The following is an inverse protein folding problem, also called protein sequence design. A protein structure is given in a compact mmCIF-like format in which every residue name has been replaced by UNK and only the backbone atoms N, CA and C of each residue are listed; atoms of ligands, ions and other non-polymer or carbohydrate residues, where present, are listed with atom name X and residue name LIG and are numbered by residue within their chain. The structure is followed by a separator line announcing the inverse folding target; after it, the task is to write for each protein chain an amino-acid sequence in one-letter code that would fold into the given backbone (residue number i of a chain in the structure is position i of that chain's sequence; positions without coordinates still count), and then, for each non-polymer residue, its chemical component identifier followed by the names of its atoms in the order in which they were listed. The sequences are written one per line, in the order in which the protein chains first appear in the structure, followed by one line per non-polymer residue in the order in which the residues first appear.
data_IF_273774748710
#
_entry.id   IF_273774748710
#
_cell.length_a   1.000
_cell.length_b   1.000
_cell.length_c   1.000
_cell.angle_alpha   90.00
_cell.angle_beta   90.00
_cell.angle_gamma   90.00
#
_symmetry.space_group_name_H-M   'P 1'
#
loop_
_entity.id
_entity.type
_entity.pdbx_description
1 polymer ?
#
# COMPACT_ATOMS: atom_id res chain seq x y z
N UNK A 1 -19.91 -24.56 18.24
CA UNK A 1 -18.89 -23.31 18.20
C UNK A 1 -19.20 -23.70 16.89
N UNK A 2 -19.56 -22.76 16.04
CA UNK A 2 -20.14 -22.50 14.51
C UNK A 2 -18.35 -22.87 13.57
N UNK A 3 -17.93 -23.58 13.22
CA UNK A 3 -17.25 -24.41 12.34
C UNK A 3 -16.90 -23.29 11.46
N UNK A 4 -16.21 -21.83 11.51
CA UNK A 4 -16.43 -21.18 10.34
C UNK A 4 -15.36 -21.79 9.04
N UNK A 5 -15.80 -22.13 8.13
CA UNK A 5 -15.09 -22.52 6.73
C UNK A 5 -13.88 -21.73 6.88
N UNK A 6 -12.31 -22.17 6.80
CA UNK A 6 -10.97 -21.43 6.93
C UNK A 6 -11.14 -20.95 5.01
N UNK A 7 -11.52 -21.65 4.68
CA UNK A 7 -11.30 -21.35 3.03
C UNK A 7 -12.06 -19.50 2.80
N UNK A 8 -13.05 -18.96 3.51
CA UNK A 8 -13.79 -17.59 3.24
C UNK A 8 -13.05 -16.38 3.07
N UNK A 9 -11.60 -16.42 3.97
CA UNK A 9 -10.84 -15.25 3.87
C UNK A 9 -9.78 -15.40 3.19
N UNK A 10 -10.31 -16.50 2.31
CA UNK A 10 -8.83 -16.33 0.76
C UNK A 10 -9.18 -15.64 -0.18
N UNK A 11 -10.41 -15.54 -0.42
CA UNK A 11 -10.53 -13.94 -0.96
C UNK A 11 -9.71 -12.55 -0.64
N UNK A 12 -10.45 -12.19 0.45
CA UNK A 12 -10.22 -11.56 1.57
C UNK A 12 -8.59 -11.19 1.36
N UNK A 13 -7.91 -12.28 1.72
CA UNK A 13 -6.52 -12.30 1.22
C UNK A 13 -6.07 -11.62 -0.02
N UNK A 14 -6.54 -12.53 -1.20
CA UNK A 14 -6.06 -11.94 -2.38
C UNK A 14 -6.43 -10.69 -2.71
N UNK A 15 -8.04 -9.92 -2.15
CA UNK A 15 -7.94 -8.53 -2.85
C UNK A 15 -6.83 -7.64 -1.72
N UNK A 16 -6.71 -7.92 -0.48
CA UNK A 16 -5.58 -6.80 -0.02
C UNK A 16 -4.19 -7.06 -0.45
N UNK A 17 -3.80 -8.42 -0.98
CA UNK A 17 -2.54 -8.18 -1.57
C UNK A 17 -3.32 -7.65 -2.70
N UNK A 18 -4.02 -7.86 -3.44
CA UNK A 18 -3.72 -7.42 -5.28
C UNK A 18 -4.07 -5.57 -4.66
N UNK A 19 -4.80 -5.38 -3.56
CA UNK A 19 -4.92 -4.03 -3.95
C UNK A 19 -3.34 -3.48 -3.61
N UNK A 20 -2.41 -3.88 -2.76
CA UNK A 20 -1.60 -3.10 -2.43
C UNK A 20 -0.56 -3.10 -3.36
N UNK A 21 -0.59 -4.19 -3.96
CA UNK A 21 0.48 -4.35 -5.29
C UNK A 21 -0.11 -3.95 -6.30
N UNK A 22 -1.57 -3.44 -6.55
CA UNK A 22 -1.66 -2.89 -7.66
C UNK A 22 -1.73 -1.33 -7.72
N UNK A 23 -1.53 -0.91 -6.61
CA UNK A 23 -0.99 0.71 -5.74
C UNK A 23 0.47 1.23 -6.18
N UNK A 24 1.44 0.09 -6.62
CA UNK A 24 2.45 0.07 -6.38
C UNK A 24 3.42 1.37 -7.63
N UNK A 25 2.94 0.54 -8.77
CA UNK A 25 3.28 1.52 -10.33
C UNK A 25 3.00 2.51 -9.95
N UNK A 26 1.37 2.66 -9.70
CA UNK A 26 0.88 4.44 -10.06
C UNK A 26 1.48 5.30 -8.85
N UNK A 27 1.40 4.40 -7.67
CA UNK A 27 2.70 5.22 -6.67
C UNK A 27 3.50 5.86 -7.45
N UNK A 28 4.59 5.02 -7.40
CA UNK A 28 5.33 5.54 -8.01
C UNK A 28 5.76 6.65 -9.01
N UNK A 29 5.10 6.61 -10.07
CA UNK A 29 4.60 7.49 -10.63
C UNK A 29 4.14 9.01 -10.47
N UNK A 30 3.19 8.93 -9.26
CA UNK A 30 2.78 10.05 -8.55
C UNK A 30 3.82 10.64 -8.11
N UNK A 31 4.48 10.36 -7.30
CA UNK A 31 5.87 10.44 -6.31
C UNK A 31 6.70 11.50 -7.68
N UNK A 32 7.15 10.45 -8.49
CA UNK A 32 8.12 11.20 -9.71
C UNK A 32 7.41 12.32 -10.80
N UNK A 33 5.91 12.40 -10.93
CA UNK A 33 5.65 13.29 -11.39
C UNK A 33 5.51 14.64 -10.35
N UNK A 34 5.60 14.96 -9.04
CA UNK A 34 5.52 16.22 -8.26
C UNK A 34 7.05 16.27 -7.99
N UNK A 35 7.95 15.81 -8.08
CA UNK A 35 9.26 16.22 -8.09
C UNK A 35 9.48 16.48 -9.65
N UNK A 36 9.03 16.23 -10.60
CA UNK A 36 8.72 16.60 -11.86
C UNK A 36 8.36 18.23 -12.03
N UNK A 37 7.75 18.74 -11.83
CA UNK A 37 6.57 19.33 -11.78
C UNK A 37 6.94 20.42 -10.77
N UNK A 38 7.54 20.56 -9.76
CA UNK A 38 8.52 21.10 -9.04
C UNK A 38 9.95 21.05 -9.68
N UNK A 39 10.86 20.97 -10.51
CA UNK A 39 12.13 20.82 -10.76
C UNK A 39 11.05 21.42 -12.17
N UNK A 40 10.34 21.64 -12.68
CA UNK A 40 10.21 22.21 -14.70
C UNK A 40 9.92 23.95 -14.26
N UNK A 41 9.65 24.29 -12.81
CA UNK A 41 9.13 25.62 -12.17
C UNK A 41 10.39 26.30 -11.94
N UNK A 42 11.84 25.33 -11.52
CA UNK A 42 12.97 25.45 -10.99
C UNK A 42 13.84 25.93 -12.35
N UNK A 43 13.61 25.33 -13.71
CA UNK A 43 14.46 25.69 -15.04
C UNK A 43 13.44 26.40 -16.46
N UNK A 44 12.81 27.37 -15.53
CA UNK A 44 12.35 28.95 -16.24
C UNK A 44 14.09 29.00 -17.17
N UNK A 45 14.88 28.34 -17.61
CA UNK A 45 16.31 28.98 -18.41
C UNK A 45 16.13 28.64 -19.73
N UNK A 46 16.36 28.95 -20.40
CA UNK A 46 15.90 29.07 -22.61
C UNK A 46 16.78 28.12 -23.28
N UNK A 47 17.82 27.39 -21.97
CA UNK A 47 18.64 26.39 -23.11
C UNK A 47 18.30 25.24 -23.21
N UNK A 48 17.73 24.36 -22.29
CA UNK A 48 17.46 23.08 -21.75
C UNK A 48 16.54 22.91 -23.21
N UNK A 49 17.42 21.48 -23.94
CA UNK A 49 16.92 21.11 -25.54
C UNK A 49 15.28 20.20 -24.99
N UNK A 50 14.59 20.40 -25.83
CA UNK A 50 13.39 20.00 -25.19
C UNK A 50 13.13 18.12 -25.65
N UNK A 51 14.15 18.08 -25.87
CA UNK A 51 14.11 16.22 -26.68
C UNK A 51 14.62 15.31 -24.77
N UNK A 52 15.10 15.80 -23.97
CA UNK A 52 15.26 14.93 -22.86
C UNK A 52 13.88 15.17 -22.07
N UNK A 53 13.45 14.01 -21.66
CA UNK A 53 12.85 13.86 -20.78
C UNK A 53 13.26 14.11 -19.05
N UNK A 54 12.90 15.25 -18.50
CA UNK A 54 13.39 15.99 -17.49
C UNK A 54 13.10 15.07 -16.22
N UNK A 55 12.00 14.15 -16.04
CA UNK A 55 11.54 13.27 -15.01
C UNK A 55 11.92 12.24 -14.98
N UNK A 56 13.67 11.59 -15.97
CA UNK A 56 14.26 10.84 -16.11
C UNK A 56 15.85 11.39 -15.46
N UNK A 57 15.60 12.49 -15.02
CA UNK A 57 17.13 13.28 -14.94
C UNK A 57 17.10 12.33 -13.42
N UNK A 58 18.60 11.88 -13.16
CA UNK A 58 19.06 11.72 -12.00
C UNK A 58 19.06 12.82 -10.63
N UNK A 59 18.85 13.38 -10.77
CA UNK A 59 18.45 14.59 -9.67
C UNK A 59 16.92 14.44 -9.26
N UNK A 60 16.46 14.10 -10.49
CA UNK A 60 14.30 14.16 -10.05
C UNK A 60 14.30 12.73 -9.31
N UNK A 61 15.55 11.41 -10.15
CA UNK A 61 15.41 10.03 -9.64
C UNK A 61 15.73 10.07 -8.55
N UNK A 62 16.59 10.90 -7.79
CA UNK A 62 17.09 10.63 -6.47
C UNK A 62 16.05 11.08 -5.41
N UNK A 63 15.23 12.30 -5.98
CA UNK A 63 14.41 13.25 -4.73
C UNK A 63 13.28 12.22 -4.79
N UNK A 64 12.55 11.83 -5.55
CA UNK A 64 11.38 11.27 -5.72
C UNK A 64 11.74 9.21 -4.85
N UNK A 65 12.82 9.27 -5.36
CA UNK A 65 13.06 7.96 -4.39
C UNK A 65 13.27 7.72 -2.81
N UNK A 66 13.79 8.94 -2.79
CA UNK A 66 14.31 9.51 -1.24
C UNK A 66 12.83 9.72 -0.68
N UNK A 67 11.78 10.31 -1.29
CA UNK A 67 10.36 10.33 -0.47
C UNK A 67 9.89 9.15 -0.63
N UNK A 68 9.70 7.91 -1.71
CA UNK A 68 9.12 6.97 -2.03
C UNK A 68 9.84 6.24 -0.36
N UNK A 69 11.29 6.10 -0.31
CA UNK A 69 11.70 5.70 0.59
C UNK A 69 11.38 6.36 2.64
N UNK A 70 11.09 7.42 2.31
CA UNK A 70 10.71 8.16 3.52
C UNK A 70 9.31 7.55 3.83
N UNK A 71 8.11 7.52 2.89
CA UNK A 71 6.86 7.08 3.03
C UNK A 71 6.87 5.90 3.34
N UNK A 72 7.56 4.59 2.73
CA UNK A 72 7.34 3.40 3.18
C UNK A 72 8.08 3.39 4.40
N UNK A 73 9.31 4.04 4.98
CA UNK A 73 9.23 4.44 6.22
C UNK A 73 8.93 4.71 7.12
N UNK A 74 7.82 5.49 7.05
CA UNK A 74 7.09 6.03 8.02
C UNK A 74 6.13 4.82 8.21
N UNK A 75 5.29 4.23 7.07
CA UNK A 75 4.41 3.43 6.69
C UNK A 75 4.91 2.13 8.12
N UNK A 76 5.62 1.52 7.85
CA UNK A 76 6.55 0.39 8.43
C UNK A 76 6.84 0.79 10.06
N UNK A 77 7.30 2.10 10.04
CA UNK A 77 7.87 2.43 11.39
C UNK A 77 6.13 2.16 12.17
N UNK A 78 5.47 2.72 11.77
CA UNK A 78 4.08 3.16 12.46
C UNK A 78 3.45 2.30 12.99
N UNK A 79 3.54 1.40 11.14
CA UNK A 79 2.77 -0.35 11.55
C UNK A 79 3.57 -1.11 13.07
N UNK A 80 4.47 -1.07 12.93
CA UNK A 80 5.28 -1.94 14.38
C UNK A 80 5.19 -1.10 15.49
N UNK A 81 5.17 0.21 15.45
CA UNK A 81 4.51 0.71 16.29
C UNK A 81 2.97 0.43 17.43
N UNK A 82 2.34 0.28 15.91
CA UNK A 82 1.07 -0.14 16.40
C UNK A 82 0.47 -1.56 16.40
N UNK A 83 1.32 -2.73 16.32
CA UNK A 83 1.26 -3.85 15.56
C UNK A 83 0.80 -4.55 17.20
N UNK A 84 1.69 -3.73 18.55
CA UNK A 84 1.20 -4.07 19.86
C UNK A 84 -0.09 -4.00 20.51
N UNK A 85 -0.80 -2.90 20.28
CA UNK A 85 -1.91 -2.48 20.63
C UNK A 85 -2.68 -3.07 19.94
N UNK A 86 -2.81 -3.45 18.13
CA UNK A 86 -4.00 -3.93 17.79
C UNK A 86 -3.54 -5.30 18.31
N UNK A 87 -2.59 -6.19 18.42
CA UNK A 87 -2.61 -7.82 19.00
C UNK A 87 -3.48 -7.63 20.42
N UNK A 88 -3.46 -6.45 21.10
CA UNK A 88 -4.09 -6.58 22.43
C UNK A 88 -5.59 -6.62 22.23
N UNK A 89 -5.63 -5.53 21.40
CA UNK A 89 -7.54 -5.25 20.93
C UNK A 89 -8.03 -6.71 20.06
N UNK A 90 -7.15 -7.50 19.30
CA UNK A 90 -7.66 -8.75 18.85
C UNK A 90 -7.83 -9.80 19.75
N UNK A 91 -6.86 -9.78 20.87
CA UNK A 91 -7.11 -10.73 21.55
C UNK A 91 -8.35 -10.41 22.56
N UNK A 92 -8.44 -9.11 23.23
CA UNK A 92 -9.56 -8.78 23.93
C UNK A 92 -11.36 -8.21 23.24
N UNK A 93 -11.65 -8.39 22.20
CA UNK A 93 -12.53 -8.22 21.20
C UNK A 93 -12.38 -9.31 20.65
N UNK A 94 -11.89 -9.16 19.06
CA UNK A 94 -12.30 -9.62 17.70
C UNK A 94 -11.05 -9.82 16.59
N UNK A 95 -10.57 -10.58 16.13
CA UNK A 95 -10.10 -10.51 15.15
C UNK A 95 -10.53 -9.51 13.89
N UNK A 96 -11.97 -10.19 13.81
CA UNK A 96 -12.82 -9.44 13.03
C UNK A 96 -13.17 -7.67 12.64
N UNK A 97 -12.68 -7.16 13.80
CA UNK A 97 -13.00 -5.99 14.59
C UNK A 97 -11.64 -5.12 14.24
N UNK A 98 -10.74 -6.04 14.35
CA UNK A 98 -9.34 -5.48 13.93
C UNK A 98 -8.74 -5.52 12.56
N UNK A 99 -9.25 -6.27 11.53
CA UNK A 99 -9.35 -6.33 10.01
C UNK A 99 -10.09 -5.10 9.88
N UNK A 100 -11.08 -4.77 10.21
CA UNK A 100 -12.18 -3.81 9.96
C UNK A 100 -11.41 -2.24 10.49
N UNK A 101 -11.01 -2.63 11.28
CA UNK A 101 -10.58 -1.10 12.02
C UNK A 101 -9.19 -0.49 11.17
N UNK A 102 -8.01 -1.74 11.09
CA UNK A 102 -6.87 -1.57 10.01
C UNK A 102 -7.42 -1.35 8.32
N UNK A 103 -8.51 -1.74 7.83
CA UNK A 103 -8.91 -1.54 6.17
C UNK A 103 -9.30 -0.60 6.62
N UNK A 104 -10.54 -0.15 7.84
CA UNK A 104 -11.04 1.41 7.53
C UNK A 104 -9.81 2.64 7.28
N UNK A 105 -9.17 2.24 8.45
CA UNK A 105 -7.49 3.69 8.67
C UNK A 105 -7.38 3.71 7.17
N UNK A 106 -6.89 2.36 6.67
CA UNK A 106 -5.63 2.15 5.60
C UNK A 106 -6.43 3.06 4.36
N UNK A 107 -8.12 2.40 4.17
CA UNK A 107 -8.75 3.06 2.84
C UNK A 107 -8.88 4.57 3.18
N UNK A 108 -8.88 5.39 4.24
CA UNK A 108 -9.14 6.62 4.48
C UNK A 108 -7.34 7.55 4.27
N UNK A 109 -6.27 6.44 4.54
CA UNK A 109 -5.19 6.90 3.82
C UNK A 109 -5.04 6.51 2.42
N UNK A 110 -5.64 5.63 1.62
CA UNK A 110 -5.91 5.56 0.17
C UNK A 110 -6.47 7.01 -0.23
N UNK A 111 -7.56 7.45 0.42
CA UNK A 111 -8.16 8.27 -0.12
C UNK A 111 -7.82 9.48 -0.39
N UNK A 112 -7.17 9.86 0.94
CA UNK A 112 -5.99 10.62 1.14
C UNK A 112 -5.11 11.28 0.12
N UNK A 113 -4.70 9.89 -0.54
CA UNK A 113 -3.57 9.83 -1.21
C UNK A 113 -4.03 10.26 -2.60
N UNK A 114 -5.45 9.57 -2.72
CA UNK A 114 -6.00 10.03 -4.18
C UNK A 114 -6.64 11.75 -4.42
N UNK A 115 -7.28 12.01 -3.09
CA UNK A 115 -7.04 13.62 -3.18
C UNK A 115 -5.40 14.35 -3.60
N UNK A 116 -4.78 13.95 -2.91
CA UNK A 116 -3.20 14.66 -3.42
C UNK A 116 -3.04 14.52 -4.50
N UNK A 117 -3.34 13.29 -5.47
CA UNK A 117 -2.96 13.62 -7.30
C UNK A 117 -3.95 13.51 -7.51
N UNK A 118 -5.06 14.27 -7.24
CA UNK A 118 -6.40 14.64 -8.24
C UNK A 118 -6.14 16.39 -7.99
N UNK A 119 -5.90 17.35 -6.39
CA UNK A 119 -5.98 18.37 -6.61
C UNK A 119 -4.47 18.84 -6.54
N UNK A 120 -4.44 19.60 -7.42
CA UNK A 120 -2.91 20.07 -7.38
C UNK A 120 -2.14 21.00 -6.74
N UNK A 121 -3.29 22.08 -5.92
CA UNK A 121 -2.21 22.48 -4.55
C UNK A 121 -2.07 21.46 -3.38
N UNK A 122 -2.54 19.79 -2.99
CA UNK A 122 -2.08 19.04 -2.37
C UNK A 122 -1.25 17.99 -2.98
N UNK A 123 -0.44 18.39 -4.23
CA UNK A 123 0.97 17.79 -4.85
C UNK A 123 1.50 18.21 -4.30
N UNK A 124 2.38 18.03 -3.17
CA UNK A 124 3.37 18.04 -2.15
C UNK A 124 3.62 16.76 -1.40
N UNK A 125 5.22 16.87 -1.12
CA UNK A 125 6.00 15.45 -0.31
C UNK A 125 5.21 15.66 0.90
N UNK A 126 4.93 16.90 1.28
CA UNK A 126 4.20 16.59 3.12
C UNK A 126 2.98 16.23 3.43
N UNK A 127 1.90 16.17 1.90
CA UNK A 127 0.24 15.69 2.19
C UNK A 127 0.71 14.14 1.75
N UNK A 128 1.50 14.20 1.12
CA UNK A 128 1.81 12.26 1.16
C UNK A 128 2.81 11.41 2.21
N UNK A 129 3.49 12.35 3.16
CA UNK A 129 3.82 11.87 4.32
C UNK A 129 2.45 11.81 4.99
N UNK A 130 1.43 12.61 4.92
CA UNK A 130 0.55 12.57 5.99
C UNK A 130 -0.25 11.40 5.62
N UNK A 131 -0.33 10.74 4.26
CA UNK A 131 -1.28 9.95 3.50
C UNK A 131 -0.55 8.38 4.27
N UNK A 132 1.11 8.42 4.14
CA UNK A 132 1.77 7.11 5.03
C UNK A 132 1.26 7.51 6.39
N UNK A 133 1.37 8.33 7.21
CA UNK A 133 0.84 8.22 8.51
C UNK A 133 -0.45 7.93 8.80
N UNK A 134 -1.86 8.29 8.26
CA UNK A 134 -2.75 7.61 8.77
C UNK A 134 -2.30 5.64 8.27
N UNK A 135 -2.38 5.51 6.91
CA UNK A 135 -1.89 4.29 6.45
C UNK A 135 -1.39 3.36 7.53
N UNK A 136 -0.07 4.07 7.86
CA UNK A 136 0.92 3.53 9.16
C UNK A 136 0.09 2.82 10.33
N UNK A 137 -1.06 3.77 10.91
CA UNK A 137 -1.88 3.58 11.96
C UNK A 137 -2.62 2.58 11.53
N UNK A 138 -3.38 2.13 10.67
CA UNK A 138 -4.15 1.38 10.30
C UNK A 138 -3.17 -0.38 10.25
N UNK A 139 -1.91 -0.07 10.85
CA UNK A 139 -0.69 -0.92 10.70
C UNK A 139 -0.80 -1.98 9.36
N UNK A 140 -1.01 -0.85 8.59
CA UNK A 140 -0.48 -0.99 6.93
C UNK A 140 -0.52 -3.03 6.78
N UNK A 141 0.01 -3.54 6.29
CA UNK A 141 -0.06 -5.16 5.61
C UNK A 141 0.25 -5.86 6.88
N UNK A 142 0.92 -5.64 7.90
CA UNK A 142 1.68 -6.62 8.52
C UNK A 142 0.48 -6.68 10.18
N UNK A 143 -0.32 -6.17 10.66
CA UNK A 143 -1.18 -6.53 11.28
C UNK A 143 -2.57 -6.95 10.62
N UNK A 144 -2.83 -6.36 9.81
CA UNK A 144 -4.13 -7.17 8.33
C UNK A 144 -3.25 -8.57 8.81
N UNK A 145 -1.99 -9.01 8.00
CA UNK A 145 -1.74 -10.64 7.99
C UNK A 145 -1.65 -11.26 8.57
N UNK A 146 -1.16 -11.01 10.31
CA UNK A 146 -1.05 -11.31 11.15
C UNK A 146 -2.66 -12.06 11.69
N UNK A 147 -3.39 -10.68 11.72
CA UNK A 147 -4.93 -11.44 11.80
C UNK A 147 -5.52 -12.50 10.91
N UNK A 148 -5.02 -12.40 9.61
CA UNK A 148 -5.50 -13.38 8.35
C UNK A 148 -5.17 -14.45 8.72
N UNK A 149 -3.88 -14.96 8.95
CA UNK A 149 -3.03 -16.05 9.53
C UNK A 149 -3.45 -16.21 10.86
N UNK A 150 -3.72 -15.50 11.71
CA UNK A 150 -4.45 -15.81 13.07
C UNK A 150 -5.98 -16.65 13.00
N UNK A 151 -6.71 -16.18 12.16
CA UNK A 151 -8.09 -16.64 11.97
C UNK A 151 -7.69 -17.74 11.08
N UNK A 152 -6.79 -18.40 9.79
CA UNK A 152 -7.13 -18.99 9.54
C UNK A 152 -6.52 -20.53 10.88
N UNK A 153 -5.80 -19.69 11.64
CA UNK A 153 -5.31 -20.88 12.40
C UNK A 153 -6.13 -21.08 13.53
N UNK A 154 -7.31 -20.50 13.93
CA UNK A 154 -8.07 -20.58 15.01
C UNK A 154 -9.38 -21.72 14.01
N UNK A 155 -9.55 -21.73 12.45
CA UNK A 155 -10.46 -21.80 11.90
C UNK A 155 -9.92 -23.30 11.10
N UNK A 156 -8.90 -24.10 11.29
CA UNK A 156 -8.27 -25.02 10.92
C UNK A 156 -8.08 -25.86 11.83
N UNK A 157 -8.39 -27.48 11.56
CA UNK A 157 -7.34 -28.32 12.21
C UNK A 157 -6.33 -28.02 12.31
N UNK A 158 -5.76 -28.97 13.37
CA UNK A 158 -4.11 -28.93 13.49
C UNK A 158 -3.40 -29.82 12.29
N UNK A 159 -4.32 -30.70 11.64
CA UNK A 159 -3.29 -31.74 10.31
C UNK A 159 -3.43 -30.90 9.05
N UNK A 160 -4.55 -29.76 9.22
CA UNK A 160 -4.49 -29.30 8.07
C UNK A 160 -4.12 -27.80 8.24
N UNK A 161 -3.61 -27.06 9.39
CA UNK A 161 -3.57 -25.91 9.11
C UNK A 161 -2.13 -25.21 8.47
N UNK A 162 -0.85 -26.11 8.11
CA UNK A 162 0.03 -25.63 7.56
C UNK A 162 -0.28 -25.50 6.02
N UNK A 163 -1.97 -26.21 5.84
CA UNK A 163 -2.13 -26.55 4.43
C UNK A 163 -2.95 -24.72 3.85
N UNK A 164 -3.86 -24.57 4.57
CA UNK A 164 -4.46 -23.13 4.94
C UNK A 164 -3.52 -21.68 5.03
N UNK A 165 -2.57 -22.21 6.01
CA UNK A 165 -1.50 -20.56 6.00
C UNK A 165 -0.69 -20.48 4.41
N UNK A 166 -0.27 -21.58 3.93
CA UNK A 166 0.24 -22.35 2.52
C UNK A 166 -0.51 -21.39 1.30
N UNK A 167 -2.22 -21.73 1.52
CA UNK A 167 -2.64 -20.80 0.83
C UNK A 167 -2.75 -18.95 0.66
N UNK A 168 -2.71 -18.54 2.21
CA UNK A 168 -2.41 -17.37 1.96
C UNK A 168 -1.33 -16.92 0.99
N UNK A 169 -0.21 -17.36 1.17
CA UNK A 169 1.11 -17.57 0.71
C UNK A 169 1.14 -17.26 -0.50
N UNK A 170 -0.21 -18.80 -1.13
CA UNK A 170 0.03 -18.37 -3.04
C UNK A 170 -1.16 -17.34 -3.01
N UNK A 171 -1.95 -17.09 -2.53
CA UNK A 171 -3.01 -16.15 -2.99
C UNK A 171 -2.32 -14.69 -2.68
N UNK A 172 -1.29 -14.47 -2.52
CA UNK A 172 -0.70 -13.61 -1.76
C UNK A 172 0.36 -13.16 -3.69
N UNK A 173 1.30 -14.18 -3.54
CA UNK A 173 2.31 -14.52 -4.40
C UNK A 173 1.05 -14.46 -6.17
N UNK A 174 0.14 -14.87 -6.35
CA UNK A 174 -0.78 -14.74 -7.24
C UNK A 174 -1.52 -12.99 -7.71
N UNK A 175 -1.57 -12.36 -6.26
CA UNK A 175 -2.13 -11.37 -6.37
C UNK A 175 -0.93 -10.09 -6.93
N UNK A 176 0.82 -11.02 -6.38
CA UNK A 176 1.46 -10.18 -6.85
C UNK A 176 2.00 -10.19 -8.38
N UNK A 177 1.24 -11.55 -8.67
CA UNK A 177 2.18 -11.43 -10.21
C UNK A 177 0.63 -11.07 -11.11
N UNK A 178 -0.70 -10.99 -10.67
CA UNK A 178 -1.74 -10.04 -11.63
C UNK A 178 -1.39 -8.92 -11.10
N UNK A 179 -1.15 -8.11 -10.31
CA UNK A 179 -1.71 -6.82 -10.27
C UNK A 179 -0.83 -5.65 -10.73
N UNK A 180 0.88 -6.04 -11.20
CA UNK A 180 1.27 -4.92 -12.06
C UNK A 180 1.23 -4.89 -13.54
N UNK A 181 0.94 -6.13 -14.24
CA UNK A 181 0.06 -6.62 -15.09
C UNK A 181 -1.44 -5.60 -15.46
N UNK A 182 -2.18 -5.39 -14.23
CA UNK A 182 -2.73 -4.76 -14.44
C UNK A 182 -2.52 -3.10 -14.46
N UNK A 183 -1.89 -3.48 -13.15
CA UNK A 183 -1.36 -1.60 -13.09
C UNK A 183 -0.60 -1.00 -14.42
N UNK A 184 0.05 -1.87 -15.01
CA UNK A 184 0.75 -1.86 -16.14
C UNK A 184 -0.46 -1.29 -17.34
N UNK A 185 -0.99 -1.68 -17.32
CA UNK A 185 -2.06 -1.21 -18.35
C UNK A 185 -3.05 -0.22 -17.84
N UNK A 186 -3.52 -0.17 -16.71
CA UNK A 186 -4.27 0.90 -16.02
C UNK A 186 -3.04 2.27 -16.72
N UNK A 187 -1.76 2.34 -16.11
CA UNK A 187 -0.91 3.30 -16.41
C UNK A 187 -0.96 3.77 -17.59
N UNK A 188 -0.64 2.72 -18.93
CA UNK A 188 -0.46 2.68 -20.21
C UNK A 188 -2.13 3.48 -21.25
N UNK A 189 -3.15 2.93 -20.39
CA UNK A 189 -4.34 3.48 -20.84
C UNK A 189 -5.08 4.48 -20.75
N UNK A 190 -4.43 5.10 -19.54
CA UNK A 190 -4.73 6.42 -18.98
C UNK A 190 -3.58 7.33 -18.92
N UNK A 191 -3.54 8.31 -20.15
CA UNK A 191 -2.23 9.03 -20.40
C UNK A 191 -1.60 9.65 -19.13
N UNK A 192 -0.80 8.96 -18.36
CA UNK A 192 0.32 10.17 -17.58
C UNK A 192 1.66 10.05 -18.35
#
# INVERSE_FOLDING_TARGET
MATQNPLLILPLVFLQAFSIELFELPGTYLFRQIRCDEYRLQISLPDYDHNDDICRLPAVQKKYTTDLAIYMGLLSLLAILVSSPYARLSDAKSRKLVIAIAAAITTLGEIWLLLCAGFAPLRRPIFIYFAAVIKGLGGSYSVMKAAEMAIIAENSSVQNRSFYLGLILVMSMAAAAVAPLISGVLVDGGHY
#
